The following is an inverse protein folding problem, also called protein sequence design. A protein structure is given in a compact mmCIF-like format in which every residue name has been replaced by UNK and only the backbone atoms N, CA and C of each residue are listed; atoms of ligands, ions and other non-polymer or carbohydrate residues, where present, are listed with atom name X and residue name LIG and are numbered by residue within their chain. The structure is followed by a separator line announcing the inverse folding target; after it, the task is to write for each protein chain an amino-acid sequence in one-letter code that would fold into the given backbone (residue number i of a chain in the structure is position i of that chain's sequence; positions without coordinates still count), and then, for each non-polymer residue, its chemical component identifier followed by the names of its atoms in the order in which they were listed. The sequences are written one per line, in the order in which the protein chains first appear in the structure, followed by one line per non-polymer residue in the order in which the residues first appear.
data_IF_791031372621
#
_entry.id   IF_791031372621
#
_cell.length_a   1.000
_cell.length_b   1.000
_cell.length_c   1.000
_cell.angle_alpha   90.00
_cell.angle_beta   90.00
_cell.angle_gamma   90.00
#
_symmetry.space_group_name_H-M   'P 1'
#
loop_
_entity.id
_entity.type
_entity.pdbx_description
1 polymer ?
#
# COMPACT_ATOMS: atom_id res chain seq x y z
N UNK A 1 -46.42 68.33 -1.86
CA UNK A 1 -45.71 67.00 -2.17
C UNK A 1 -44.98 66.61 -3.53
N UNK A 2 -43.95 66.74 -2.68
CA UNK A 2 -42.56 66.94 -3.80
C UNK A 2 -41.36 66.16 -3.29
N UNK A 3 -41.49 66.29 -1.71
CA UNK A 3 -40.31 65.75 -0.81
C UNK A 3 -40.63 64.15 -0.85
N UNK A 4 -41.55 63.74 -0.83
CA UNK A 4 -41.61 62.27 -0.36
C UNK A 4 -41.09 61.52 -1.21
N UNK A 5 -41.50 61.45 -2.93
CA UNK A 5 -41.34 60.75 -3.63
C UNK A 5 -39.76 60.49 -4.12
N UNK A 6 -38.70 61.53 -3.58
CA UNK A 6 -37.37 61.83 -3.75
C UNK A 6 -36.66 61.02 -3.07
N UNK A 7 -37.35 60.70 -2.03
CA UNK A 7 -36.52 59.70 -0.51
C UNK A 7 -36.77 58.16 -0.64
N UNK A 8 -38.32 57.89 -1.61
CA UNK A 8 -38.50 56.58 -1.77
C UNK A 8 -37.66 55.87 -2.99
N UNK A 9 -37.55 57.01 -4.28
CA UNK A 9 -37.33 56.42 -4.94
C UNK A 9 -35.62 56.42 -5.33
N UNK A 10 -34.87 56.96 -4.32
CA UNK A 10 -33.46 56.71 -3.44
C UNK A 10 -33.02 55.28 -2.83
N UNK A 11 -34.26 55.33 -2.26
CA UNK A 11 -34.14 53.76 -1.06
C UNK A 11 -34.37 52.64 -2.02
N UNK A 12 -34.82 52.62 -2.69
CA UNK A 12 -35.13 51.60 -3.96
C UNK A 12 -33.89 51.35 -4.66
N UNK A 13 -32.56 52.73 -4.87
CA UNK A 13 -31.98 52.34 -6.04
C UNK A 13 -31.16 52.03 -5.00
N UNK A 14 -30.84 52.33 -3.94
CA UNK A 14 -30.00 51.87 -3.07
C UNK A 14 -30.23 50.15 -2.79
N UNK A 15 -31.49 49.65 -2.45
CA UNK A 15 -31.32 48.26 -2.21
C UNK A 15 -31.56 47.46 -3.45
N UNK A 16 -31.76 47.65 -4.74
CA UNK A 16 -31.23 47.09 -5.73
C UNK A 16 -30.11 46.82 -5.70
N UNK A 17 -29.12 48.05 -6.17
CA UNK A 17 -27.65 48.25 -5.61
C UNK A 17 -27.04 47.08 -4.75
N UNK A 18 -27.39 47.04 -3.45
CA UNK A 18 -27.40 46.00 -2.39
C UNK A 18 -27.63 44.94 -2.57
N UNK A 19 -28.59 44.57 -3.38
CA UNK A 19 -28.77 43.28 -3.75
C UNK A 19 -28.38 42.73 -4.66
N UNK A 20 -27.74 43.56 -5.85
CA UNK A 20 -26.94 42.91 -6.89
C UNK A 20 -25.49 42.91 -6.11
N UNK A 21 -25.07 43.41 -5.46
CA UNK A 21 -23.77 43.71 -4.37
C UNK A 21 -23.66 42.38 -4.16
N UNK A 22 -24.79 41.72 -3.41
CA UNK A 22 -24.82 40.46 -2.50
C UNK A 22 -24.92 39.17 -3.69
N UNK A 23 -26.12 39.57 -4.57
CA UNK A 23 -26.15 38.19 -5.65
C UNK A 23 -24.49 38.46 -6.59
N UNK A 24 -23.79 39.46 -6.52
CA UNK A 24 -22.27 39.62 -6.83
C UNK A 24 -21.24 38.68 -5.76
N UNK A 25 -21.84 39.08 -4.18
CA UNK A 25 -20.76 38.29 -3.62
C UNK A 25 -21.35 37.27 -3.60
N UNK A 26 -22.53 36.45 -3.44
CA UNK A 26 -22.91 35.23 -3.39
C UNK A 26 -22.93 34.28 -5.07
N UNK A 27 -23.06 35.05 -5.76
CA UNK A 27 -22.71 34.16 -7.24
C UNK A 27 -21.36 34.77 -7.87
N UNK A 28 -20.01 35.15 -6.78
CA UNK A 28 -19.00 34.65 -6.90
C UNK A 28 -18.86 33.18 -6.85
N UNK A 29 -19.05 32.54 -8.36
CA UNK A 29 -19.21 31.29 -8.42
C UNK A 29 -17.20 31.34 -8.49
N UNK A 30 -17.02 30.59 -6.98
CA UNK A 30 -15.46 30.85 -6.92
C UNK A 30 -14.71 29.97 -8.33
N UNK A 31 -13.87 30.89 -8.71
CA UNK A 31 -12.96 30.84 -9.68
C UNK A 31 -12.52 29.08 -9.37
N UNK A 32 -13.21 28.23 -10.44
CA UNK A 32 -12.76 26.92 -10.58
C UNK A 32 -11.47 27.43 -10.95
N UNK A 33 -10.15 27.98 -10.37
CA UNK A 33 -8.85 27.38 -10.50
C UNK A 33 -9.33 25.90 -10.82
N UNK A 34 -9.04 25.64 -12.20
CA UNK A 34 -9.01 24.16 -13.11
C UNK A 34 -8.43 23.29 -11.78
N UNK A 35 -9.53 22.79 -11.64
CA UNK A 35 -9.46 21.91 -10.22
C UNK A 35 -8.02 20.92 -10.64
N UNK A 36 -6.93 21.31 -9.91
CA UNK A 36 -5.70 20.70 -10.11
C UNK A 36 -6.00 19.16 -10.10
N UNK A 37 -4.90 18.41 -11.06
CA UNK A 37 -5.32 16.86 -11.06
C UNK A 37 -5.88 16.17 -10.24
N UNK A 38 -6.56 15.07 -9.87
CA UNK A 38 -7.31 14.29 -9.06
C UNK A 38 -6.10 13.68 -8.07
N UNK A 39 -5.65 14.16 -7.39
CA UNK A 39 -4.95 13.36 -6.26
C UNK A 39 -5.13 12.17 -5.63
N UNK A 40 -4.40 11.53 -4.63
CA UNK A 40 -4.79 10.41 -3.57
C UNK A 40 -5.03 11.41 -2.25
N UNK A 41 -6.05 10.81 -1.74
CA UNK A 41 -6.85 11.62 -0.29
C UNK A 41 -5.56 11.20 0.62
N UNK A 42 -5.71 12.22 1.34
CA UNK A 42 -4.83 12.04 2.93
C UNK A 42 -5.04 11.02 3.96
N UNK A 43 -6.26 10.47 3.58
CA UNK A 43 -6.90 9.03 4.64
C UNK A 43 -5.92 8.15 4.05
N UNK A 44 -6.24 7.92 2.76
CA UNK A 44 -5.89 6.52 1.68
C UNK A 44 -4.83 6.28 2.07
N UNK A 45 -4.11 7.30 1.78
CA UNK A 45 -2.47 7.67 1.59
C UNK A 45 -1.72 7.38 3.17
N UNK A 46 -2.47 7.54 3.74
CA UNK A 46 -1.51 7.71 5.41
C UNK A 46 -1.99 6.05 5.74
N UNK A 47 -3.32 5.67 5.53
CA UNK A 47 -3.60 3.97 5.68
C UNK A 47 -2.92 2.92 5.03
N UNK A 48 -2.34 3.65 3.34
CA UNK A 48 -1.76 2.68 2.62
C UNK A 48 -0.37 2.56 3.22
N UNK A 49 0.20 3.85 3.64
CA UNK A 49 1.68 4.24 4.43
C UNK A 49 1.77 3.54 5.00
N UNK A 50 1.03 3.32 6.51
CA UNK A 50 0.77 2.58 7.52
C UNK A 50 1.12 1.10 7.58
N UNK A 51 0.50 0.81 6.43
CA UNK A 51 0.72 -0.23 6.38
C UNK A 51 1.88 -1.05 5.37
N UNK A 52 2.21 -0.13 4.80
CA UNK A 52 3.56 -0.64 4.30
C UNK A 52 4.79 0.09 5.23
N UNK A 53 4.88 0.66 6.69
CA UNK A 53 5.77 0.87 7.57
C UNK A 53 5.75 -0.74 8.21
N UNK A 54 4.75 -0.94 8.76
CA UNK A 54 4.07 -2.33 9.44
C UNK A 54 4.85 -3.07 8.85
N UNK A 55 4.62 -3.54 7.66
CA UNK A 55 5.28 -4.65 7.13
C UNK A 55 7.01 -4.54 6.65
N UNK A 56 7.40 -3.12 6.46
CA UNK A 56 8.85 -3.24 6.09
C UNK A 56 9.81 -3.45 7.72
N UNK A 57 8.83 -2.68 8.33
CA UNK A 57 9.61 -2.54 9.84
C UNK A 57 9.64 -4.08 10.55
N UNK A 58 8.86 -4.88 10.34
CA UNK A 58 8.26 -6.04 10.44
C UNK A 58 9.87 -7.39 9.83
N UNK A 59 10.06 -6.88 8.64
CA UNK A 59 10.57 -7.78 7.79
C UNK A 59 12.36 -6.47 7.58
N UNK A 60 12.80 -5.87 8.11
CA UNK A 60 13.93 -5.10 8.29
C UNK A 60 14.93 -5.81 8.13
N UNK A 61 14.66 -6.60 9.20
CA UNK A 61 16.10 -7.92 9.15
C UNK A 61 16.20 -8.37 7.90
N UNK A 62 15.40 -8.59 6.48
CA UNK A 62 15.20 -9.42 5.53
C UNK A 62 15.69 -8.48 4.65
N UNK A 63 15.07 -7.39 4.79
CA UNK A 63 14.50 -6.60 3.31
C UNK A 63 15.72 -5.35 2.99
N UNK A 64 15.77 -4.92 4.82
CA UNK A 64 16.61 -3.51 5.20
C UNK A 64 18.37 -3.20 4.89
N UNK A 65 18.59 -4.46 4.52
CA UNK A 65 20.01 -4.67 3.93
C UNK A 65 20.37 -4.40 2.53
N UNK A 66 19.48 -5.07 1.95
CA UNK A 66 19.68 -5.18 0.23
C UNK A 66 18.53 -3.69 -0.57
N UNK A 67 17.53 -3.89 0.03
CA UNK A 67 16.43 -2.66 -0.44
C UNK A 67 17.21 -1.35 -0.37
N UNK A 68 17.82 -0.71 0.33
CA UNK A 68 17.86 0.58 0.53
C UNK A 68 20.01 0.72 -0.42
N UNK A 69 20.27 -0.61 -1.01
CA UNK A 69 21.13 -0.54 -1.86
C UNK A 69 20.93 -0.93 -3.34
N UNK A 70 19.71 -1.01 -3.71
CA UNK A 70 19.29 -1.66 -4.84
C UNK A 70 19.17 -0.75 -5.57
N UNK A 71 20.04 -0.62 -6.85
CA UNK A 71 20.37 0.35 -8.11
C UNK A 71 19.68 -0.49 -9.32
N UNK A 72 19.19 -1.53 -9.01
CA UNK A 72 18.66 -2.14 -11.00
C UNK A 72 16.90 -2.77 -10.40
N UNK A 73 16.64 -2.82 -11.09
CA UNK A 73 14.91 -3.26 -10.66
C UNK A 73 15.04 -4.60 -10.57
N UNK A 74 15.87 -5.51 -10.67
CA UNK A 74 15.99 -6.89 -10.87
C UNK A 74 16.62 -7.17 -9.13
N UNK A 75 17.27 -6.01 -8.38
CA UNK A 75 18.34 -6.06 -7.38
C UNK A 75 16.99 -5.35 -6.38
N UNK A 76 16.30 -4.63 -6.64
CA UNK A 76 14.70 -4.06 -6.08
C UNK A 76 13.90 -5.27 -5.83
N UNK A 77 13.80 -6.07 -6.85
CA UNK A 77 12.56 -7.21 -6.74
C UNK A 77 12.83 -8.15 -5.60
N UNK A 78 14.55 -8.57 -5.92
CA UNK A 78 14.79 -9.30 -4.73
C UNK A 78 14.94 -9.45 -4.05
N UNK A 79 15.51 -7.70 -3.61
CA UNK A 79 15.52 -7.36 -2.09
C UNK A 79 14.15 -7.10 -1.39
N UNK A 80 12.88 -7.29 -1.86
CA UNK A 80 11.62 -7.30 -1.92
C UNK A 80 10.90 -8.87 -1.91
N UNK A 81 11.86 -10.05 -2.36
CA UNK A 81 11.58 -10.99 -2.16
C UNK A 81 11.11 -11.95 -1.14
N UNK A 82 11.52 -11.82 -0.12
CA UNK A 82 11.50 -11.85 1.25
C UNK A 82 9.81 -11.56 1.51
N UNK A 83 9.02 -10.34 1.04
CA UNK A 83 7.90 -10.31 1.49
C UNK A 83 7.07 -10.83 0.47
N UNK A 84 6.87 -11.40 -0.38
CA UNK A 84 6.48 -12.40 -1.09
C UNK A 84 5.16 -13.09 -0.50
N UNK A 85 5.20 -13.21 0.59
CA UNK A 85 4.57 -14.51 1.13
C UNK A 85 3.36 -13.54 2.11
N UNK A 86 3.89 -12.19 2.24
CA UNK A 86 3.24 -11.55 3.15
C UNK A 86 1.79 -11.09 3.09
N UNK A 87 0.65 -11.07 3.99
CA UNK A 87 -0.49 -10.93 3.73
C UNK A 87 -1.24 -9.75 3.17
N UNK A 88 0.03 -8.87 2.82
CA UNK A 88 -0.06 -7.69 2.37
C UNK A 88 0.48 -6.98 1.32
N UNK A 89 0.69 -8.63 0.76
CA UNK A 89 1.71 -8.65 -0.76
C UNK A 89 1.31 -7.70 -1.36
N UNK A 90 -0.46 -7.50 -1.63
CA UNK A 90 -0.84 -6.60 -2.50
C UNK A 90 -0.58 -4.85 -2.91
N UNK A 91 0.21 -5.04 -1.63
CA UNK A 91 0.84 -3.38 -1.59
C UNK A 91 2.26 -3.58 -2.10
N UNK A 92 2.71 -3.83 -2.78
CA UNK A 92 4.32 -3.93 -2.85
C UNK A 92 4.05 -5.06 -4.26
N UNK A 93 3.10 -5.27 -4.89
CA UNK A 93 2.74 -6.79 -6.26
C UNK A 93 3.19 -5.74 -7.47
N UNK A 94 3.32 -4.46 -7.66
CA UNK A 94 3.44 -3.83 -8.74
C UNK A 94 6.02 -3.69 -8.69
N UNK A 95 5.74 -4.06 -7.60
CA UNK A 95 7.96 -4.16 -7.24
C UNK A 95 7.87 -5.59 -7.05
N UNK A 96 6.82 -6.41 -7.02
CA UNK A 96 7.42 -7.86 -7.41
C UNK A 96 7.80 -8.85 -8.83
N UNK A 97 6.97 -7.89 -9.62
CA UNK A 97 6.67 -7.92 -11.37
C UNK A 97 7.91 -7.72 -11.65
N UNK A 98 8.80 -8.53 -12.37
CA UNK A 98 9.66 -8.76 -13.71
C UNK A 98 9.07 -8.01 -14.72
N UNK A 99 10.19 -6.35 -14.60
CA UNK A 99 10.00 -5.45 -16.05
C UNK A 99 10.75 -4.82 -16.19
N UNK A 100 10.82 -4.74 -17.49
CA UNK A 100 11.77 -4.23 -18.66
C UNK A 100 11.52 -2.64 -19.17
N UNK A 101 10.51 -2.76 -19.29
CA UNK A 101 9.93 -1.49 -20.22
C UNK A 101 10.03 -0.25 -19.58
N UNK A 102 9.51 1.06 -20.11
CA UNK A 102 9.53 2.34 -19.20
C UNK A 102 8.02 2.48 -19.53
N UNK A 103 7.58 3.64 -18.43
CA UNK A 103 5.93 3.80 -18.54
C UNK A 103 5.97 5.38 -17.77
N UNK A 104 5.37 6.08 -18.56
CA UNK A 104 5.11 7.52 -18.01
C UNK A 104 3.70 7.02 -17.76
N UNK A 105 3.51 8.16 -16.18
CA UNK A 105 2.20 8.10 -15.53
C UNK A 105 0.82 8.76 -16.41
N UNK A 106 1.44 9.28 -17.36
CA UNK A 106 0.40 9.87 -18.32
C UNK A 106 0.51 8.59 -19.72
N UNK A 107 1.27 7.78 -19.48
CA UNK A 107 0.47 7.18 -20.54
C UNK A 107 -0.17 5.82 -19.51
N UNK A 108 0.19 5.69 -18.51
CA UNK A 108 -0.39 4.38 -17.21
C UNK A 108 -2.03 5.53 -17.20
N UNK A 109 -2.17 6.41 -16.81
CA UNK A 109 -3.61 7.07 -16.96
C UNK A 109 -4.57 7.09 -18.09
N UNK A 110 -4.07 7.59 -19.24
CA UNK A 110 -5.10 6.67 -20.97
C UNK A 110 -4.65 5.26 -20.76
N UNK A 111 -4.24 4.38 -20.06
CA UNK A 111 -4.02 3.16 -19.92
C UNK A 111 -5.08 2.68 -18.87
N UNK A 112 -5.17 3.24 -17.85
CA UNK A 112 -6.69 3.08 -16.80
C UNK A 112 -7.88 3.47 -17.62
N UNK A 113 -7.83 4.69 -18.12
CA UNK A 113 -9.23 5.08 -18.89
C UNK A 113 -9.42 3.96 -19.73
N UNK A 114 -8.48 3.69 -20.63
CA UNK A 114 -9.19 2.35 -21.66
C UNK A 114 -9.38 1.27 -21.43
N UNK A 115 -9.00 0.83 -20.00
CA UNK A 115 -9.44 -0.53 -19.03
C UNK A 115 -10.94 0.08 -18.49
N UNK A 116 -11.17 1.22 -18.12
CA UNK A 116 -12.24 1.66 -17.71
C UNK A 116 -13.85 1.29 -18.83
N UNK A 117 -12.97 1.73 -19.99
CA UNK A 117 -14.06 1.70 -20.99
C UNK A 117 -13.97 0.18 -21.37
N UNK A 118 -12.94 -0.49 -21.37
CA UNK A 118 -13.23 -2.24 -21.85
C UNK A 118 -14.22 -3.43 -20.89
N UNK A 119 -14.06 -2.54 -19.44
CA UNK A 119 -14.87 -2.89 -18.37
C UNK A 119 -16.12 -2.68 -18.45
N UNK A 120 -16.91 -1.14 -19.03
CA UNK A 120 -18.02 -0.78 -19.43
C UNK A 120 -18.79 -1.85 -20.02
N UNK A 121 -17.87 -2.20 -21.29
CA UNK A 121 -18.44 -2.91 -22.99
C UNK A 121 -18.62 -4.33 -22.54
N UNK A 122 -17.97 -4.89 -21.28
CA UNK A 122 -18.03 -5.93 -20.79
C UNK A 122 -18.87 -6.16 -20.11
N UNK A 123 -19.65 -5.25 -19.46
CA UNK A 123 -20.64 -4.86 -18.71
C UNK A 123 -22.08 -4.96 -19.61
N UNK A 124 -22.10 -4.48 -21.01
CA UNK A 124 -22.88 -4.36 -21.79
C UNK A 124 -22.97 -5.79 -22.79
N UNK A 125 -21.61 -6.60 -22.92
CA UNK A 125 -21.59 -7.63 -23.49
C UNK A 125 -22.33 -8.68 -22.89
N UNK A 126 -22.55 -8.80 -21.62
CA UNK A 126 -23.21 -9.86 -20.70
C UNK A 126 -24.29 -9.47 -20.74
N UNK A 127 -24.63 -8.14 -20.08
CA UNK A 127 -26.60 -7.69 -20.50
C UNK A 127 -26.91 -8.21 -21.41
N UNK A 128 -26.62 -7.97 -23.12
CA UNK A 128 -27.05 -8.71 -24.15
C UNK A 128 -26.96 -10.33 -23.72
N UNK A 129 -25.62 -11.08 -23.75
CA UNK A 129 -26.03 -12.40 -23.09
C UNK A 129 -27.20 -13.14 -22.67
N UNK A 130 -27.34 -11.97 -21.13
CA UNK A 130 -28.46 -12.15 -20.60
C UNK A 130 -29.98 -12.27 -21.12
N UNK A 131 -29.67 -11.19 -22.17
CA UNK A 131 -31.18 -10.88 -22.78
C UNK A 131 -31.31 -12.29 -23.63
N UNK A 132 -30.06 -12.76 -24.44
CA UNK A 132 -30.74 -13.24 -25.23
C UNK A 132 -30.72 -14.86 -24.79
N UNK A 133 -29.86 -15.02 -23.55
CA UNK A 133 -30.38 -16.47 -22.69
C UNK A 133 -32.15 -16.20 -22.69
N UNK A 134 -32.60 -14.90 -22.09
CA UNK A 134 -34.00 -15.35 -21.63
C UNK A 134 -34.81 -15.53 -22.65
N UNK A 135 -34.68 -14.79 -23.97
CA UNK A 135 -35.13 -15.24 -25.26
C UNK A 135 -35.14 -16.18 -25.89
N UNK A 136 -34.39 -17.20 -25.92
CA UNK A 136 -34.03 -18.15 -26.03
C UNK A 136 -34.93 -19.27 -25.00
N UNK A 137 -34.62 -19.02 -23.89
CA UNK A 137 -35.82 -19.67 -22.78
C UNK A 137 -37.65 -19.51 -23.03
N UNK A 138 -37.26 -18.17 -23.53
CA UNK A 138 -39.09 -18.19 -23.50
C UNK A 138 -39.31 -18.57 -25.45
N UNK A 139 -38.56 -18.58 -26.33
CA UNK A 139 -38.77 -19.80 -27.22
C UNK A 139 -38.87 -21.06 -27.04
N UNK A 140 -38.34 -21.55 -26.36
CA UNK A 140 -38.22 -22.91 -25.92
C UNK A 140 -39.59 -23.32 -25.19
N UNK A 141 -39.81 -22.79 -24.26
CA UNK A 141 -41.36 -22.68 -23.45
C UNK A 141 -42.39 -22.64 -24.71
N UNK A 142 -42.76 -21.93 -25.30
CA UNK A 142 -43.22 -21.21 -26.36
C UNK A 142 -43.57 -22.59 -27.36
N UNK A 143 -42.55 -23.55 -27.76
CA UNK A 143 -41.90 -24.58 -28.75
C UNK A 143 -42.79 -25.60 -28.09
N UNK A 144 -42.84 -25.51 -26.75
CA UNK A 144 -43.38 -26.68 -26.30
C UNK A 144 -45.40 -26.73 -26.35
N UNK A 145 -45.42 -25.69 -26.37
CA UNK A 145 -46.89 -25.11 -26.16
C UNK A 145 -47.76 -24.84 -27.68
N UNK A 146 -46.31 -24.49 -28.83
CA UNK A 146 -47.49 -24.75 -30.14
C UNK A 146 -48.16 -25.79 -30.82
N UNK A 147 -49.01 -25.35 -31.28
CA UNK A 147 -49.72 -26.02 -32.36
C UNK A 147 -49.03 -26.54 -33.53
N UNK A 148 -49.34 -27.71 -33.88
CA UNK A 148 -48.98 -28.33 -35.35
C UNK A 148 -48.78 -27.04 -36.47
N UNK A 149 -49.60 -26.58 -36.79
CA UNK A 149 -49.58 -25.73 -37.57
C UNK A 149 -48.31 -23.94 -37.34
N UNK A 150 -48.53 -24.28 -35.81
CA UNK A 150 -47.38 -23.02 -35.29
C UNK A 150 -45.98 -23.05 -35.50
N UNK A 151 -46.09 -25.04 -35.06
CA UNK A 151 -44.29 -25.17 -34.65
C UNK A 151 -43.55 -24.64 -35.90
N UNK A 152 -43.61 -25.02 -37.05
CA UNK A 152 -42.33 -24.46 -37.74
C UNK A 152 -41.98 -23.06 -37.87
N UNK A 153 -43.42 -22.43 -37.52
CA UNK A 153 -42.45 -20.70 -37.45
C UNK A 153 -41.59 -20.39 -36.01
N UNK A 154 -42.13 -21.41 -34.99
CA UNK A 154 -41.77 -21.21 -33.71
C UNK A 154 -40.17 -21.90 -33.43
N UNK A 155 -39.86 -22.90 -34.27
CA UNK A 155 -39.00 -23.48 -34.32
C UNK A 155 -37.41 -22.54 -35.06
N UNK A 156 -38.27 -21.70 -36.52
CA UNK A 156 -37.07 -20.72 -37.04
C UNK A 156 -36.99 -19.83 -36.09
N UNK A 157 -37.48 -19.29 -35.29
CA UNK A 157 -37.59 -18.14 -34.57
C UNK A 157 -36.69 -18.65 -33.38
N UNK A 158 -36.87 -20.06 -32.61
CA UNK A 158 -35.69 -20.12 -31.86
C UNK A 158 -34.33 -20.34 -32.35
N UNK A 159 -34.18 -21.22 -33.24
CA UNK A 159 -32.93 -21.57 -34.18
C UNK A 159 -32.10 -19.94 -34.45
N UNK A 160 -33.30 -18.84 -35.03
CA UNK A 160 -32.30 -17.65 -34.90
C UNK A 160 -32.04 -16.92 -33.67
N UNK A 161 -32.61 -17.41 -32.66
CA UNK A 161 -32.50 -16.42 -31.49
C UNK A 161 -30.79 -17.37 -30.76
N UNK A 162 -30.53 -18.43 -30.86
CA UNK A 162 -29.61 -19.51 -30.84
C UNK A 162 -28.47 -18.66 -31.40
N UNK A 163 -28.63 -18.26 -32.49
CA UNK A 163 -27.52 -18.30 -33.49
C UNK A 163 -26.93 -16.77 -32.74
N UNK A 164 -28.33 -15.87 -32.30
CA UNK A 164 -28.22 -14.47 -31.92
C UNK A 164 -27.33 -14.54 -30.47
N UNK A 165 -27.69 -15.97 -29.97
CA UNK A 165 -27.16 -16.13 -28.18
C UNK A 165 -25.58 -16.27 -28.49
N UNK A 166 -25.51 -17.21 -29.67
CA UNK A 166 -24.20 -17.75 -30.21
C UNK A 166 -23.36 -16.08 -30.62
N UNK A 167 -23.59 -15.40 -30.73
CA UNK A 167 -23.53 -14.48 -31.48
C UNK A 167 -22.22 -13.12 -30.05
N UNK A 168 -23.89 -13.31 -29.32
CA UNK A 168 -23.49 -12.59 -27.77
C UNK A 168 -22.61 -13.40 -26.68
N UNK A 169 -22.44 -14.42 -26.71
CA UNK A 169 -21.36 -15.38 -26.43
C UNK A 169 -20.02 -15.09 -27.01
N UNK A 170 -20.05 -15.35 -28.54
CA UNK A 170 -18.73 -14.62 -28.76
C UNK A 170 -17.59 -13.63 -28.93
N UNK A 171 -19.18 -12.47 -28.72
CA UNK A 171 -18.40 -11.28 -28.60
C UNK A 171 -18.53 -11.23 -26.94
N UNK A 172 -19.01 -11.53 -25.86
CA UNK A 172 -18.39 -11.17 -24.34
C UNK A 172 -17.49 -11.90 -24.54
N UNK A 173 -17.05 -12.90 -24.86
CA UNK A 173 -15.74 -13.70 -24.59
C UNK A 173 -14.68 -12.98 -25.53
N UNK A 174 -14.61 -12.09 -26.38
CA UNK A 174 -13.78 -11.26 -27.34
C UNK A 174 -13.56 -10.00 -26.24
N UNK A 175 -14.58 -9.51 -25.86
CA UNK A 175 -14.56 -8.28 -24.60
C UNK A 175 -13.43 -8.79 -23.46
N UNK A 176 -13.79 -9.92 -22.48
CA UNK A 176 -13.39 -10.40 -21.53
C UNK A 176 -11.67 -10.53 -21.90
N UNK A 177 -11.63 -11.34 -23.32
CA UNK A 177 -10.14 -11.53 -23.10
C UNK A 177 -9.16 -10.32 -23.89
N UNK A 178 -10.34 -9.05 -24.14
CA UNK A 178 -9.44 -7.77 -24.61
C UNK A 178 -9.22 -6.70 -23.72
N UNK A 179 -9.90 -7.00 -22.18
CA UNK A 179 -10.12 -6.35 -21.17
C UNK A 179 -8.34 -7.57 -20.21
N UNK A 180 -8.32 -8.20 -20.54
CA UNK A 180 -7.70 -9.42 -19.65
C UNK A 180 -6.30 -8.71 -20.58
N UNK A 181 -5.87 -8.98 -21.45
CA UNK A 181 -4.79 -8.49 -22.02
C UNK A 181 -4.30 -7.21 -21.96
N UNK A 182 -5.44 -5.87 -22.12
CA UNK A 182 -4.86 -4.79 -21.59
C UNK A 182 -4.98 -4.05 -20.45
N UNK A 183 -5.49 -5.14 -19.24
CA UNK A 183 -4.75 -5.25 -18.15
C UNK A 183 -3.71 -5.68 -17.83
N UNK A 184 -3.22 -7.07 -18.27
CA UNK A 184 -2.05 -7.16 -18.21
C UNK A 184 -0.74 -6.63 -18.69
N UNK A 185 -0.98 -5.60 -19.81
CA UNK A 185 -0.23 -4.34 -20.05
C UNK A 185 0.02 -3.64 -19.56
N UNK A 186 -1.34 -3.29 -18.64
CA UNK A 186 -1.06 -1.65 -17.69
C UNK A 186 -0.91 -1.92 -16.62
N UNK A 187 -1.01 -3.59 -15.89
CA UNK A 187 0.06 -3.74 -14.81
C UNK A 187 1.38 -3.52 -14.78
N UNK A 188 1.99 -4.09 -16.41
CA UNK A 188 3.04 -4.07 -16.53
C UNK A 188 3.72 -2.82 -16.34
N UNK A 189 3.03 -1.74 -16.88
CA UNK A 189 3.33 -0.46 -17.03
C UNK A 189 3.62 0.14 -15.55
N UNK A 190 2.47 0.01 -14.63
CA UNK A 190 2.81 0.13 -13.13
C UNK A 190 3.84 0.19 -12.38
N UNK A 191 4.15 -1.61 -13.10
CA UNK A 191 5.41 -1.87 -12.47
C UNK A 191 6.87 -1.31 -12.87
N UNK A 192 6.78 -0.71 -14.43
CA UNK A 192 7.85 -0.44 -14.85
C UNK A 192 7.87 1.04 -13.99
N UNK A 193 6.92 1.79 -13.93
CA UNK A 193 7.11 3.33 -13.63
C UNK A 193 6.77 2.94 -11.67
N UNK A 194 6.72 2.15 -11.03
CA UNK A 194 6.31 2.17 -9.66
C UNK A 194 8.06 1.54 -9.36
N UNK A 195 8.66 0.70 -9.69
CA UNK A 195 10.41 0.39 -9.44
C UNK A 195 11.20 1.53 -9.84
N UNK A 196 10.87 2.08 -10.98
CA UNK A 196 11.96 3.36 -11.88
C UNK A 196 11.85 4.47 -10.53
N UNK A 197 10.35 5.09 -10.04
CA UNK A 197 10.48 5.97 -9.48
C UNK A 197 10.66 5.41 -7.76
N UNK A 198 10.51 4.05 -7.47
CA UNK A 198 11.57 3.96 -5.89
C UNK A 198 12.58 3.80 -5.97
N UNK A 199 13.45 3.02 -7.49
CA UNK A 199 14.85 3.33 -7.40
C UNK A 199 15.12 4.87 -7.42
N UNK A 200 14.79 5.63 -8.39
CA UNK A 200 15.07 6.71 -8.55
C UNK A 200 14.96 7.75 -6.26
N UNK A 201 13.91 7.45 -5.86
CA UNK A 201 14.40 7.48 -4.50
C UNK A 201 15.14 7.00 -3.48
N UNK A 202 15.59 5.81 -4.05
CA UNK A 202 16.33 5.25 -3.37
C UNK A 202 18.28 5.65 -3.78
N UNK A 203 18.08 6.13 -4.95
CA UNK A 203 19.74 6.06 -5.86
C UNK A 203 19.99 7.73 -5.32
N UNK A 204 18.86 8.54 -5.37
CA UNK A 204 19.56 10.05 -5.19
C UNK A 204 20.46 10.44 -4.05
N UNK A 205 21.42 10.45 -5.12
CA UNK A 205 23.05 11.22 -4.67
C UNK A 205 22.86 12.70 -3.98
N UNK A 206 21.69 13.32 -3.39
CA UNK A 206 21.53 14.55 -3.33
C UNK A 206 21.11 14.74 -2.33
N UNK A 207 20.75 13.16 -1.25
CA UNK A 207 20.74 13.75 -0.22
C UNK A 207 21.40 12.69 1.08
N UNK A 208 22.86 12.29 1.23
CA UNK A 208 23.97 11.50 1.82
C UNK A 208 23.22 10.23 2.28
N UNK A 209 22.54 9.65 1.12
CA UNK A 209 21.87 7.76 1.15
C UNK A 209 21.52 7.46 2.95
N UNK A 210 20.46 8.78 3.06
CA UNK A 210 19.98 8.27 4.87
C UNK A 210 18.50 7.98 4.86
N UNK A 211 17.70 8.48 3.67
CA UNK A 211 16.40 8.38 3.60
C UNK A 211 15.94 6.63 3.18
N UNK A 212 16.35 5.95 2.70
CA UNK A 212 16.11 4.73 1.92
C UNK A 212 16.71 3.91 3.68
N UNK A 213 17.20 4.67 4.34
CA UNK A 213 17.67 3.58 5.41
C UNK A 213 16.64 3.28 6.88
N UNK A 214 15.67 3.93 5.97
CA UNK A 214 14.39 3.92 7.58
C UNK A 214 13.29 3.05 6.57
N UNK A 215 12.25 1.85 7.22
CA UNK A 215 11.08 1.82 6.61
C UNK A 215 10.55 2.69 6.56
N UNK A 216 10.01 3.87 7.43
CA UNK A 216 8.95 4.49 7.51
C UNK A 216 9.16 5.59 6.51
N UNK A 217 10.76 6.13 5.98
CA UNK A 217 10.71 7.15 4.94
C UNK A 217 10.68 6.24 3.18
N UNK A 218 10.54 4.58 3.31
CA UNK A 218 10.30 4.21 2.10
C UNK A 218 8.77 3.89 2.02
N UNK A 219 8.49 3.59 2.99
CA UNK A 219 6.68 3.99 2.94
C UNK A 219 6.06 4.56 2.72
N UNK A 220 6.99 5.54 3.13
CA UNK A 220 5.86 6.92 2.83
C UNK A 220 6.30 7.60 1.19
N UNK A 221 7.60 7.42 0.57
CA UNK A 221 7.78 7.13 -0.55
C UNK A 221 7.00 6.24 -1.60
N UNK A 222 6.71 5.06 -0.94
CA UNK A 222 5.89 3.61 -2.09
C UNK A 222 4.26 4.00 -1.68
N UNK A 223 3.76 5.13 -0.73
CA UNK A 223 2.49 5.33 -0.30
C UNK A 223 1.49 5.81 -2.00
N UNK A 224 2.38 6.39 -2.38
CA UNK A 224 1.48 6.59 -3.73
C UNK A 224 1.59 6.07 -4.93
N UNK A 225 2.55 4.95 -5.10
CA UNK A 225 2.67 4.43 -6.10
C UNK A 225 1.43 3.65 -6.88
N UNK A 226 1.25 3.48 -8.06
CA UNK A 226 0.41 2.73 -8.68
C UNK A 226 -0.22 1.49 -8.60
N UNK A 227 -0.45 0.98 -7.01
CA UNK A 227 -0.86 -1.04 -6.86
C UNK A 227 -2.34 -1.00 -6.69
N UNK A 228 -3.11 -0.10 -7.17
CA UNK A 228 -4.37 -0.14 -7.31
C UNK A 228 -5.24 0.92 -8.15
N UNK A 229 -6.15 -0.45 -8.93
CA UNK A 229 -6.99 0.25 -9.96
C UNK A 229 -7.70 1.09 -9.72
N UNK A 230 -8.54 2.32 -10.12
CA UNK A 230 -9.47 2.70 -10.02
C UNK A 230 -8.93 4.01 -8.70
N UNK A 231 -7.84 3.94 -7.87
CA UNK A 231 -7.48 4.93 -7.43
C UNK A 231 -6.12 5.60 -7.87
N UNK A 232 -5.83 6.97 -7.95
CA UNK A 232 -5.18 7.73 -8.76
C UNK A 232 -3.67 7.48 -8.02
N UNK A 233 -3.05 7.94 -8.13
CA UNK A 233 -1.47 7.94 -8.20
C UNK A 233 -0.53 8.80 -8.36
N UNK A 234 1.00 8.66 -8.05
CA UNK A 234 1.39 10.17 -8.10
C UNK A 234 3.40 9.21 -7.91
N UNK A 235 4.38 10.06 -8.27
CA UNK A 235 5.83 9.37 -7.77
C UNK A 235 6.04 9.45 -6.84
N UNK A 236 7.18 8.92 -6.47
CA UNK A 236 7.41 8.45 -5.44
C UNK A 236 8.33 9.82 -4.32
N UNK A 237 8.96 10.60 -4.60
CA UNK A 237 9.00 11.69 -3.97
C UNK A 237 7.63 12.64 -3.53
N UNK A 238 6.83 12.82 -4.31
CA UNK A 238 5.66 13.37 -4.00
C UNK A 238 4.85 12.79 -2.64
N UNK A 239 4.95 11.66 -3.08
CA UNK A 239 3.92 10.75 -2.27
C UNK A 239 5.12 10.81 -0.93
N UNK A 240 6.38 10.56 -0.58
CA UNK A 240 7.28 10.83 0.51
C UNK A 240 6.76 12.28 1.28
N UNK A 241 6.88 13.24 0.09
CA UNK A 241 6.57 14.92 1.06
C UNK A 241 5.20 15.32 1.02
N UNK A 242 4.17 14.21 0.66
CA UNK A 242 3.00 14.44 1.85
C UNK A 242 2.63 13.19 2.53
N UNK A 243 3.36 11.85 2.82
CA UNK A 243 2.87 11.17 3.63
C UNK A 243 4.31 11.39 4.69
N UNK A 244 5.09 12.05 4.45
CA UNK A 244 5.87 12.56 5.64
C UNK A 244 5.19 13.56 6.75
N UNK A 245 4.27 14.72 6.37
CA UNK A 245 3.21 15.38 7.06
C UNK A 245 2.31 14.46 8.07
N UNK A 246 1.91 13.39 6.93
CA UNK A 246 0.98 12.75 8.20
C UNK A 246 1.29 11.95 9.55
N UNK A 247 0.37 11.77 10.42
CA UNK A 247 0.80 11.53 11.99
C UNK A 247 1.19 9.96 11.52
N UNK A 248 2.53 9.20 12.01
CA UNK A 248 2.63 7.78 11.67
C UNK A 248 2.48 7.21 13.29
N UNK A 249 2.25 6.28 13.70
CA UNK A 249 2.32 5.53 14.55
C UNK A 249 3.65 5.33 15.06
N UNK A 250 4.16 5.23 16.39
CA UNK A 250 5.14 4.66 16.91
C UNK A 250 5.47 3.44 16.31
N UNK A 251 6.76 2.48 15.43
CA UNK A 251 6.32 1.33 14.89
C UNK A 251 7.88 0.73 15.70
N UNK A 252 7.48 -0.12 17.20
CA UNK A 252 8.32 -0.81 17.91
C UNK A 252 9.06 -1.76 17.48
N UNK A 253 8.66 -2.18 16.37
CA UNK A 253 9.91 -3.42 15.49
C UNK A 253 10.66 -2.75 14.50
N UNK A 254 10.84 -1.49 14.58
CA UNK A 254 11.72 -1.09 13.78
C UNK A 254 13.12 -0.07 15.03
N UNK A 255 12.16 0.07 16.18
CA UNK A 255 12.94 0.59 17.10
C UNK A 255 13.62 -0.30 18.24
N UNK A 256 13.12 -1.92 17.63
CA UNK A 256 14.13 -2.85 17.85
C UNK A 256 15.50 -3.15 17.39
N UNK A 257 15.26 -3.36 16.48
CA UNK A 257 16.23 -2.90 14.72
C UNK A 257 17.32 -1.75 14.81
N UNK A 258 16.83 -0.75 15.59
CA UNK A 258 17.90 0.86 15.67
C UNK A 258 18.72 0.09 17.10
N UNK A 259 18.02 -0.87 18.12
CA UNK A 259 18.32 -0.75 19.48
C UNK A 259 19.41 -1.70 19.17
N UNK A 260 18.95 -2.74 18.46
CA UNK A 260 19.96 -4.16 18.47
C UNK A 260 21.55 -3.58 17.07
N UNK A 261 21.05 -2.96 16.50
CA UNK A 261 22.51 -2.15 15.76
C UNK A 261 22.91 -1.44 16.88
N UNK A 262 22.57 -0.63 17.46
CA UNK A 262 23.38 0.28 18.63
C UNK A 262 24.30 -0.20 19.53
N UNK A 263 23.44 -1.34 20.08
CA UNK A 263 24.58 -2.42 20.76
C UNK A 263 25.32 -3.08 20.16
N UNK A 264 25.19 -3.42 18.78
CA UNK A 264 26.15 -4.24 18.03
C UNK A 264 27.89 -3.43 17.74
N UNK A 265 26.90 -1.78 17.18
CA UNK A 265 28.24 -0.90 17.02
C UNK A 265 29.21 -0.77 18.15
N UNK A 266 28.63 -1.24 19.38
CA UNK A 266 29.38 -0.73 20.83
C UNK A 266 29.99 -2.13 21.24
N UNK A 267 29.58 -2.86 20.82
CA UNK A 267 30.35 -4.26 21.14
C UNK A 267 31.43 -4.85 20.35
N UNK A 268 31.85 -4.13 19.59
CA UNK A 268 32.91 -3.82 18.02
C UNK A 268 33.79 -3.35 18.70
N UNK A 269 33.92 -2.68 20.55
CA UNK A 269 34.54 -1.81 21.39
C UNK A 269 35.31 -2.44 22.44
N UNK A 270 33.73 -3.79 22.59
CA UNK A 270 33.87 -4.04 23.91
C UNK A 270 35.19 -5.42 23.84
N UNK A 271 35.32 -5.34 24.78
CA UNK A 271 36.18 -7.06 25.10
C UNK A 271 35.53 -7.82 25.92
N UNK A 272 34.52 -8.02 25.76
CA UNK A 272 33.00 -9.02 26.41
C UNK A 272 33.03 -10.21 25.63
N UNK A 273 32.27 -10.98 25.86
CA UNK A 273 31.87 -11.73 24.48
C UNK A 273 30.23 -11.57 23.87
N UNK A 274 30.53 -10.91 22.66
CA UNK A 274 29.19 -10.05 22.14
C UNK A 274 28.02 -10.34 22.79
N UNK A 275 27.47 -11.98 23.06
CA UNK A 275 26.13 -12.65 23.56
C UNK A 275 26.11 -11.65 25.05
N UNK A 276 27.09 -11.79 25.85
CA UNK A 276 27.09 -11.34 27.37
C UNK A 276 27.26 -9.75 26.89
N UNK A 277 27.82 -9.05 26.31
CA UNK A 277 27.38 -7.47 25.51
C UNK A 277 26.41 -7.17 25.85
N UNK A 278 25.72 -7.87 24.76
CA UNK A 278 23.78 -7.70 24.87
C UNK A 278 23.23 -7.78 25.81
N UNK A 279 23.23 -8.66 26.20
CA UNK A 279 22.54 -8.92 27.77
C UNK A 279 22.60 -7.68 28.44
N UNK A 280 23.65 -7.38 28.93
CA UNK A 280 23.97 -6.07 29.91
C UNK A 280 23.88 -4.89 29.15
N UNK A 281 23.97 -4.95 27.68
CA UNK A 281 23.14 -3.11 27.65
C UNK A 281 21.37 -3.47 27.86
N UNK A 282 20.82 -4.52 27.42
CA UNK A 282 19.31 -4.74 27.25
C UNK A 282 18.87 -4.14 28.60
N UNK A 283 19.69 -5.07 29.96
CA UNK A 283 19.57 -4.63 31.21
C UNK A 283 19.86 -3.25 31.80
N UNK A 284 20.68 -2.63 31.01
CA UNK A 284 20.72 -1.55 30.95
C UNK A 284 19.83 -0.29 30.77
N UNK A 285 19.23 -0.67 29.82
CA UNK A 285 17.96 -0.21 29.05
C UNK A 285 16.77 0.56 30.22
N UNK A 286 16.49 1.78 30.07
CA UNK A 286 15.58 2.11 30.97
C UNK A 286 14.22 1.67 31.07
N UNK A 287 13.97 0.94 32.12
CA UNK A 287 12.51 0.26 32.71
C UNK A 287 11.65 0.87 32.31
N UNK A 288 10.96 2.49 32.01
CA UNK A 288 10.09 2.78 31.76
C UNK A 288 11.02 4.20 30.84
N UNK A 289 10.14 4.79 29.93
CA UNK A 289 9.75 5.58 28.93
C UNK A 289 8.60 6.40 29.38
N UNK A 290 9.41 8.10 28.89
CA UNK A 290 8.37 9.26 28.72
C UNK A 290 7.21 8.55 27.80
N UNK A 291 5.80 8.43 28.14
CA UNK A 291 4.91 8.64 26.82
C UNK A 291 4.81 10.54 26.19
N UNK A 292 4.91 10.11 25.48
CA UNK A 292 4.66 11.01 24.21
C UNK A 292 3.30 11.02 23.26
N UNK A 293 2.37 12.50 23.78
CA UNK A 293 1.05 12.30 23.28
C UNK A 293 1.46 11.98 21.88
N UNK A 294 0.82 11.13 20.99
CA UNK A 294 0.88 11.35 19.36
C UNK A 294 0.00 12.65 18.65
N UNK A 295 -0.71 13.05 19.61
CA UNK A 295 -1.52 14.24 18.91
C UNK A 295 -0.82 15.58 18.92
N UNK A 296 -0.27 15.94 20.49
CA UNK A 296 0.35 17.09 20.70
C UNK A 296 1.56 16.89 20.64
N UNK A 297 2.29 16.32 20.58
CA UNK A 297 4.04 15.84 20.99
C UNK A 297 3.81 16.27 22.42
N UNK A 298 3.27 16.35 23.35
CA UNK A 298 3.69 16.95 24.49
C UNK A 298 4.37 15.63 25.46
N UNK A 299 5.33 15.75 26.36
CA UNK A 299 5.91 14.32 26.84
C UNK A 299 4.48 14.40 28.45
N UNK A 300 3.80 13.22 27.77
CA UNK A 300 2.86 13.60 29.25
C UNK A 300 3.59 12.76 30.90
N UNK A 301 2.90 12.99 31.89
CA UNK A 301 4.13 12.73 32.89
C UNK A 301 4.43 11.12 33.40
N UNK A 302 3.38 10.98 32.52
CA UNK A 302 2.94 9.18 33.03
C UNK A 302 4.06 8.76 32.20
N UNK A 303 4.96 7.44 32.99
CA UNK A 303 6.00 6.56 32.70
C UNK A 303 5.39 5.14 31.94
N UNK A 304 5.50 4.80 30.34
CA UNK A 304 4.89 3.20 30.10
C UNK A 304 6.34 2.84 30.23
N UNK A 305 5.83 1.40 30.58
CA UNK A 305 6.58 0.59 30.19
C UNK A 305 7.52 0.38 28.94
N UNK A 306 9.08 -0.13 28.80
CA UNK A 306 10.07 0.07 27.57
C UNK A 306 9.26 -1.20 27.35
N UNK A 307 8.23 -0.66 26.07
CA UNK A 307 8.66 -2.06 25.01
C UNK A 307 9.37 -2.88 24.44
N UNK A 308 10.66 -2.26 23.89
CA UNK A 308 11.61 -2.33 23.53
C UNK A 308 12.30 -3.52 24.42
N UNK A 309 12.83 -2.44 25.69
CA UNK A 309 13.60 -3.74 26.64
C UNK A 309 12.79 -5.01 27.16
N UNK A 310 11.49 -5.05 27.51
CA UNK A 310 10.55 -5.87 27.69
C UNK A 310 10.10 -6.98 26.87
N UNK A 311 10.27 -6.44 25.39
CA UNK A 311 10.57 -7.43 24.49
C UNK A 311 11.52 -8.37 24.85
N UNK A 312 13.06 -7.71 24.42
CA UNK A 312 14.23 -8.00 24.48
C UNK A 312 14.61 -9.25 25.37
N UNK A 313 14.13 -8.60 26.76
CA UNK A 313 13.99 -9.95 28.01
C UNK A 313 12.99 -10.88 27.99
N UNK A 314 11.71 -10.38 27.76
CA UNK A 314 11.22 -11.46 27.67
C UNK A 314 11.32 -12.50 26.10
N UNK A 315 11.58 -12.65 25.55
CA UNK A 315 12.45 -13.52 24.44
C UNK A 315 13.83 -13.57 24.26
N UNK A 316 14.51 -13.16 25.22
CA UNK A 316 16.14 -13.13 25.70
C UNK A 316 16.60 -14.81 24.84
N UNK A 317 16.02 -15.85 25.48
CA UNK A 317 16.54 -16.73 24.92
C UNK A 317 16.52 -17.06 23.51
N UNK A 318 15.30 -16.43 22.76
CA UNK A 318 15.32 -16.93 21.07
C UNK A 318 16.69 -15.58 20.61
N UNK A 319 16.60 -14.48 20.72
CA UNK A 319 17.71 -13.28 20.72
C UNK A 319 18.69 -13.66 21.23
N UNK A 320 19.07 -14.41 22.24
CA UNK A 320 20.40 -15.30 22.11
C UNK A 320 20.73 -15.95 20.92
N UNK A 321 20.42 -16.86 20.82
CA UNK A 321 20.02 -17.85 19.42
C UNK A 321 20.58 -17.56 18.16
N UNK A 322 19.75 -16.50 17.89
CA UNK A 322 19.77 -15.56 16.80
C UNK A 322 21.12 -14.73 16.84
N UNK A 323 21.63 -14.87 17.58
CA UNK A 323 22.77 -13.29 18.18
C UNK A 323 23.90 -14.48 17.48
N UNK A 324 24.11 -15.77 17.93
CA UNK A 324 25.05 -16.78 18.15
C UNK A 324 25.28 -17.12 16.23
N UNK A 325 23.71 -17.65 16.24
CA UNK A 325 23.87 -17.61 14.90
C UNK A 325 24.26 -16.67 13.48
N UNK A 326 24.42 -15.53 14.29
CA UNK A 326 24.55 -14.44 13.19
C UNK A 326 25.74 -14.13 13.38
N UNK A 327 26.89 -14.70 14.46
CA UNK A 327 28.32 -14.49 14.33
C UNK A 327 28.19 -15.86 13.49
N UNK A 328 28.20 -16.59 12.82
CA UNK A 328 28.61 -17.51 11.90
C UNK A 328 29.06 -16.78 10.52
N UNK A 329 28.54 -15.92 10.55
CA UNK A 329 28.72 -15.35 9.27
C UNK A 329 29.69 -14.25 8.69
N UNK A 330 30.55 -14.83 8.12
CA UNK A 330 31.77 -14.47 7.94
C UNK A 330 31.78 -13.19 6.70
N UNK A 331 31.08 -12.38 6.74
CA UNK A 331 31.02 -11.26 5.40
C UNK A 331 31.14 -9.84 6.33
N UNK A 332 30.08 -8.74 5.56
CA UNK A 332 30.02 -7.46 5.74
C UNK A 332 29.76 -7.33 7.61
N UNK A 333 30.71 -6.88 8.60
CA UNK A 333 30.02 -6.35 9.59
C UNK A 333 28.54 -5.40 10.22
N UNK A 334 28.80 -4.66 9.04
CA UNK A 334 27.65 -3.67 9.04
C UNK A 334 26.27 -4.61 9.16
N UNK A 335 26.08 -6.23 8.30
CA UNK A 335 24.74 -6.58 7.86
C UNK A 335 24.72 -7.72 9.35
N UNK A 336 25.52 -7.56 10.56
CA UNK A 336 25.01 -8.34 11.16
C UNK A 336 23.89 -8.09 12.06
N UNK A 337 23.53 -6.80 12.35
CA UNK A 337 22.37 -6.51 13.06
C UNK A 337 20.97 -7.09 12.24
N UNK A 338 20.89 -7.03 10.93
CA UNK A 338 19.91 -7.08 9.75
C UNK A 338 19.80 -8.94 10.13
N UNK A 339 21.05 -9.61 10.29
CA UNK A 339 20.40 -10.89 10.53
C UNK A 339 20.64 -11.33 11.74
N UNK A 340 20.63 -10.73 12.84
CA UNK A 340 20.19 -10.56 14.49
C UNK A 340 18.41 -10.80 14.18
N UNK A 341 17.69 -9.64 13.78
CA UNK A 341 16.15 -9.52 13.36
C UNK A 341 16.12 -10.77 12.52
N UNK A 342 16.82 -10.57 11.38
CA UNK A 342 16.27 -11.87 10.20
C UNK A 342 15.97 -13.80 11.42
N UNK A 343 17.20 -13.40 11.73
CA UNK A 343 17.19 -14.89 12.48
C UNK A 343 16.60 -14.95 13.68
N UNK A 344 16.01 -14.01 14.32
CA UNK A 344 15.03 -13.91 15.16
C UNK A 344 13.79 -14.18 15.01
N UNK A 345 13.45 -14.17 13.92
CA UNK A 345 12.16 -14.58 13.12
C UNK A 345 12.16 -16.07 12.61
N UNK A 346 13.35 -16.51 12.26
CA UNK A 346 13.29 -17.67 12.00
C UNK A 346 13.41 -18.87 12.81
N UNK A 347 14.12 -18.39 14.01
CA UNK A 347 14.79 -19.25 15.51
C UNK A 347 12.73 -19.06 16.54
N UNK A 348 12.16 -17.89 16.34
CA UNK A 348 10.88 -17.72 16.18
C UNK A 348 9.73 -18.93 15.96
N UNK A 349 9.99 -18.58 14.88
CA UNK A 349 9.06 -19.93 14.07
C UNK A 349 9.35 -21.43 13.77
N UNK A 350 10.83 -21.55 14.34
CA UNK A 350 10.92 -22.91 14.42
C UNK A 350 10.28 -23.77 15.80
N UNK A 351 9.29 -24.75 15.27
CA UNK A 351 8.62 -25.84 16.06
C UNK A 351 9.64 -26.38 17.22
N UNK A 352 11.02 -26.56 16.99
CA UNK A 352 11.61 -27.31 17.94
C UNK A 352 12.01 -25.72 19.27
N UNK A 353 12.04 -24.65 19.00
CA UNK A 353 12.46 -23.63 19.56
C UNK A 353 11.39 -23.51 20.78
N UNK A 354 10.22 -23.77 19.73
CA UNK A 354 8.84 -23.84 21.15
C UNK A 354 8.45 -24.49 22.12
N UNK A 355 8.78 -25.67 21.85
CA UNK A 355 9.11 -26.98 22.41
C UNK A 355 10.69 -26.77 23.51
N UNK A 356 12.23 -26.39 23.50
CA UNK A 356 12.80 -25.65 23.95
C UNK A 356 12.40 -24.67 24.81
N UNK A 357 11.63 -23.84 24.46
CA UNK A 357 11.24 -22.99 25.67
C UNK A 357 10.38 -23.46 26.72
N UNK A 358 9.14 -24.18 26.47
CA UNK A 358 8.48 -24.34 27.28
C UNK A 358 9.40 -25.78 28.33
N UNK A 359 9.73 -26.52 27.45
CA UNK A 359 10.46 -27.11 28.68
C UNK A 359 11.65 -26.45 29.43
N UNK A 360 12.30 -25.45 29.23
CA UNK A 360 12.95 -24.94 30.04
C UNK A 360 12.35 -23.50 31.17
N UNK A 361 11.02 -23.44 30.40
CA UNK A 361 10.31 -22.85 31.87
C UNK A 361 10.06 -23.53 33.10
N UNK A 362 9.67 -25.04 32.53
CA UNK A 362 9.64 -25.82 33.61
C UNK A 362 10.46 -26.07 34.18
N UNK A 363 11.53 -26.38 34.17
CA UNK A 363 12.48 -26.25 34.70
C UNK A 363 13.24 -25.27 35.95
N UNK A 364 12.88 -23.84 35.71
CA UNK A 364 12.62 -22.75 36.26
C UNK A 364 12.00 -22.29 37.36
N UNK A 365 10.89 -23.05 37.36
CA UNK A 365 9.53 -23.14 38.07
C UNK A 365 9.70 -24.39 39.52
N UNK A 366 10.38 -25.12 38.76
CA UNK A 366 10.62 -26.36 39.93
C UNK A 366 12.12 -26.19 41.41
N UNK A 367 12.57 -25.03 41.17
CA UNK A 367 13.94 -24.03 41.95
C UNK A 367 12.95 -22.68 42.64
#
# INVERSE_FOLDING_TARGET
MCLLNVLVATRENFLWKVGKFFDWLMNRKKKHTSAGRPTIDDFWLGTHRDSLVDMLSCWWGEVGWQLPRATTREELRAALEPLREHSNRHRISRLLLASFGSATAEQIRKGRQVNEGLIAAIYEAHARQRECEDLVRTAEIALGQASPEQKEAVEAQLLRRKTDLQTANSTCNAASRGQQAHEKKLEQMEADFAQDELLMFIDKRLIKGRYARNPRNLADAMGGLPYTQGVHFMGAWQSYARCSKLPCPLHHRFELFETIQSIWKRSQKSKLPTVEFFYQEIMALPKTVKTVDPQTNIAVEDKAENAVRSHLLNYWPIWRLAIEKSLEYQGEQERIPFFICANFTKVQSDPKTSVYLVLGTTEKTRD
#
